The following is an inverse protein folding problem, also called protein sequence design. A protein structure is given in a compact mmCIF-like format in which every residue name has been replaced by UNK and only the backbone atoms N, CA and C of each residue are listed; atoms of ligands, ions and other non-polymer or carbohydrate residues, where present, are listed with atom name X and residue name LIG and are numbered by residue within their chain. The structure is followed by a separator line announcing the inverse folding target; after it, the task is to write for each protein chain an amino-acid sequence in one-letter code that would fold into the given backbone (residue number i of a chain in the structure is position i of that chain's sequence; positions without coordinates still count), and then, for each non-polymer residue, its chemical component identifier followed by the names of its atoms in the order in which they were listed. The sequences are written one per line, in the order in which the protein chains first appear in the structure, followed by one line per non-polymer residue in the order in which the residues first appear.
data_IF_528326595202
#
_entry.id   IF_528326595202
#
_cell.length_a   1.000
_cell.length_b   1.000
_cell.length_c   1.000
_cell.angle_alpha   90.00
_cell.angle_beta   90.00
_cell.angle_gamma   90.00
#
_symmetry.space_group_name_H-M   'P 1'
#
loop_
_entity.id
_entity.type
_entity.pdbx_description
1 polymer ?
#
# COMPACT_ATOMS: atom_id res chain seq x y z
N UNK A 1 -15.69 20.14 18.58
CA UNK A 1 -13.76 19.63 18.35
C UNK A 1 -13.72 19.44 17.03
N UNK A 2 -13.01 20.08 16.68
CA UNK A 2 -12.79 19.98 15.05
C UNK A 2 -11.63 18.63 14.58
N UNK A 3 -12.19 17.46 14.26
CA UNK A 3 -11.73 16.35 14.10
C UNK A 3 -10.79 16.61 12.69
N UNK A 4 -9.53 17.16 12.91
CA UNK A 4 -8.60 17.16 11.54
C UNK A 4 -8.80 15.77 11.27
N UNK A 5 -9.31 15.17 9.90
CA UNK A 5 -8.52 14.13 9.55
C UNK A 5 -7.21 14.33 8.85
N UNK A 6 -6.77 15.21 8.77
CA UNK A 6 -5.31 15.36 8.53
C UNK A 6 -4.22 16.21 9.54
N UNK A 7 -3.21 15.15 10.23
CA UNK A 7 -2.35 15.85 10.84
C UNK A 7 -0.66 15.56 10.80
N UNK A 8 -0.68 17.00 10.96
CA UNK A 8 1.37 17.01 10.80
C UNK A 8 2.02 16.12 10.81
N UNK A 9 3.03 15.58 10.07
CA UNK A 9 3.94 14.93 10.35
C UNK A 9 5.08 14.86 11.83
N UNK A 10 5.16 14.41 12.63
CA UNK A 10 5.78 14.88 13.67
C UNK A 10 6.97 13.90 13.98
N UNK A 11 7.44 12.94 12.71
CA UNK A 11 8.25 12.00 12.86
C UNK A 11 9.60 12.85 12.26
N UNK A 12 10.58 11.92 11.95
CA UNK A 12 12.39 12.74 11.47
C UNK A 12 12.42 12.52 10.39
N UNK A 13 12.68 13.88 9.38
CA UNK A 13 12.24 14.15 8.12
C UNK A 13 13.81 13.47 8.14
N UNK A 14 15.17 13.66 8.65
CA UNK A 14 16.11 13.15 8.40
C UNK A 14 16.64 11.88 9.16
N UNK A 15 16.72 10.76 8.02
CA UNK A 15 17.24 9.67 7.89
C UNK A 15 18.93 9.17 7.93
N UNK A 16 19.24 8.66 9.09
CA UNK A 16 21.28 8.60 8.96
C UNK A 16 21.47 6.85 8.92
N UNK A 17 22.28 7.27 7.49
CA UNK A 17 22.42 6.12 7.70
C UNK A 17 23.96 5.36 7.55
N UNK A 18 24.51 6.30 8.53
CA UNK A 18 26.07 6.88 7.97
C UNK A 18 26.47 5.36 9.12
N UNK A 19 26.22 5.29 10.12
CA UNK A 19 26.70 4.09 11.00
C UNK A 19 26.08 2.70 10.33
N UNK A 20 25.80 2.67 9.52
CA UNK A 20 25.63 1.20 8.34
C UNK A 20 26.68 1.33 7.07
N UNK A 21 27.13 2.26 7.01
CA UNK A 21 28.61 2.15 5.78
C UNK A 21 29.20 1.19 6.02
N UNK A 22 29.39 0.60 4.46
CA UNK A 22 29.95 -0.77 4.28
C UNK A 22 29.53 -1.92 4.55
N UNK A 23 28.09 -2.32 5.13
CA UNK A 23 27.29 -3.02 5.89
C UNK A 23 26.35 -3.12 5.11
N UNK A 24 25.63 -1.92 4.43
CA UNK A 24 24.83 -1.48 3.55
C UNK A 24 25.22 -2.24 1.99
N UNK A 25 24.54 -3.43 1.88
CA UNK A 25 24.45 -4.11 0.36
C UNK A 25 23.33 -4.52 -0.66
N UNK A 26 23.19 -4.24 -2.26
CA UNK A 26 22.07 -4.49 -2.90
C UNK A 26 22.49 -6.01 -3.19
N UNK A 27 21.27 -6.92 -3.21
CA UNK A 27 21.23 -7.96 -3.77
C UNK A 27 20.54 -8.12 -4.37
N UNK A 28 20.84 -8.50 -5.89
CA UNK A 28 19.97 -8.88 -6.90
C UNK A 28 18.51 -9.35 -7.05
N UNK A 29 17.77 -9.61 -7.91
CA UNK A 29 16.34 -10.06 -7.79
C UNK A 29 16.59 -11.41 -7.84
N UNK A 30 16.09 -11.79 -6.56
CA UNK A 30 16.35 -13.47 -6.93
C UNK A 30 17.20 -14.33 -6.24
N UNK A 31 18.37 -13.69 -5.71
CA UNK A 31 19.88 -13.62 -4.84
C UNK A 31 19.46 -13.95 -3.50
N UNK A 32 18.77 -13.93 -2.89
CA UNK A 32 18.12 -14.27 -1.37
C UNK A 32 17.75 -15.32 -1.42
N UNK A 33 17.23 -16.11 -2.19
CA UNK A 33 16.76 -17.96 -2.41
C UNK A 33 17.65 -18.57 -1.38
N UNK A 34 17.46 -19.27 -0.62
CA UNK A 34 18.55 -19.99 0.31
C UNK A 34 18.90 -19.30 1.84
N UNK A 35 19.30 -18.28 1.33
CA UNK A 35 19.70 -17.22 2.58
C UNK A 35 19.20 -17.68 3.85
N UNK A 36 19.92 -17.66 5.03
CA UNK A 36 19.54 -18.81 6.47
C UNK A 36 18.96 -17.08 7.35
N UNK A 37 17.98 -16.91 7.92
CA UNK A 37 17.35 -15.88 8.82
C UNK A 37 17.03 -16.21 10.03
N UNK A 38 17.06 -15.01 10.98
CA UNK A 38 17.22 -15.47 12.07
C UNK A 38 15.51 -16.45 12.55
N UNK A 39 15.54 -17.23 13.39
CA UNK A 39 14.45 -17.88 13.92
C UNK A 39 14.34 -17.75 15.28
N UNK A 40 12.75 -18.10 15.62
CA UNK A 40 12.69 -18.29 16.50
C UNK A 40 13.25 -18.51 18.00
N UNK A 41 13.36 -17.82 19.36
CA UNK A 41 14.16 -18.62 19.91
C UNK A 41 15.68 -17.63 20.27
N UNK A 42 16.10 -16.59 19.18
CA UNK A 42 17.39 -15.86 19.58
C UNK A 42 17.76 -15.55 20.75
N UNK A 43 17.11 -14.97 21.03
CA UNK A 43 17.54 -14.09 22.42
C UNK A 43 18.13 -15.43 23.51
N UNK A 44 17.65 -16.65 23.65
CA UNK A 44 17.77 -17.67 24.71
C UNK A 44 19.00 -18.06 24.20
N UNK A 45 19.03 -17.96 22.75
CA UNK A 45 20.60 -18.48 22.28
C UNK A 45 21.70 -17.56 22.42
N UNK A 46 21.46 -16.96 22.32
CA UNK A 46 22.26 -15.24 22.43
C UNK A 46 22.76 -15.31 23.89
N UNK A 47 22.26 -15.54 24.64
CA UNK A 47 22.56 -15.35 26.49
C UNK A 47 23.41 -16.83 26.31
N UNK A 48 23.39 -17.50 25.77
CA UNK A 48 23.49 -18.88 26.03
C UNK A 48 25.23 -18.85 25.43
N UNK A 49 25.27 -18.33 24.26
CA UNK A 49 26.55 -18.14 23.70
C UNK A 49 26.79 -17.50 24.18
N UNK A 50 26.59 -16.25 24.98
CA UNK A 50 27.12 -14.51 25.45
C UNK A 50 27.84 -16.11 26.97
N UNK A 51 26.90 -16.80 27.55
CA UNK A 51 27.88 -16.85 28.74
C UNK A 51 28.76 -18.70 28.45
N UNK A 52 28.32 -19.24 27.90
CA UNK A 52 29.17 -20.48 27.74
C UNK A 52 29.55 -20.78 26.22
N UNK A 53 30.19 -20.26 25.36
CA UNK A 53 31.52 -19.80 24.38
C UNK A 53 32.90 -19.36 24.92
N UNK A 54 32.77 -18.26 25.78
CA UNK A 54 34.08 -17.81 26.49
C UNK A 54 34.57 -19.44 27.23
N UNK A 55 34.13 -20.13 27.94
CA UNK A 55 34.17 -20.90 28.34
C UNK A 55 35.22 -22.08 28.00
N UNK A 56 34.05 -22.40 26.82
CA UNK A 56 33.97 -23.99 26.16
C UNK A 56 35.04 -23.18 24.12
N UNK A 57 35.32 -22.40 24.26
CA UNK A 57 35.78 -21.99 22.58
C UNK A 57 36.94 -22.95 22.51
N UNK A 58 37.91 -23.05 23.26
CA UNK A 58 39.18 -24.09 23.03
C UNK A 58 38.75 -25.25 22.87
N UNK A 59 38.20 -25.95 23.91
CA UNK A 59 37.33 -27.38 23.50
C UNK A 59 36.50 -27.67 22.21
N UNK A 60 35.83 -26.40 22.06
CA UNK A 60 35.20 -26.89 20.74
C UNK A 60 35.74 -26.00 19.28
N UNK A 61 37.07 -25.62 19.50
CA UNK A 61 38.06 -25.61 18.41
C UNK A 61 37.53 -24.38 17.76
N UNK A 62 37.06 -22.99 18.39
CA UNK A 62 36.38 -22.23 17.68
C UNK A 62 37.30 -21.41 18.04
N UNK A 63 37.21 -19.95 17.34
CA UNK A 63 37.93 -18.71 17.41
C UNK A 63 37.81 -17.98 19.26
N UNK A 64 38.41 -17.52 19.80
CA UNK A 64 37.41 -17.00 20.96
C UNK A 64 37.07 -15.45 20.90
N UNK A 65 36.99 -15.08 19.74
CA UNK A 65 36.76 -13.20 18.76
C UNK A 65 34.67 -13.49 18.47
N UNK A 66 34.87 -15.04 18.37
CA UNK A 66 33.37 -15.22 17.67
C UNK A 66 32.11 -15.01 18.31
N UNK A 67 32.07 -14.98 19.49
CA UNK A 67 31.05 -14.44 20.00
C UNK A 67 30.76 -12.43 19.86
N UNK A 68 32.25 -12.31 20.00
CA UNK A 68 32.07 -10.74 19.75
C UNK A 68 31.77 -10.40 18.26
N UNK A 69 32.45 -11.18 17.43
CA UNK A 69 31.67 -10.75 15.50
C UNK A 69 30.28 -11.19 15.70
N UNK A 70 29.54 -12.22 16.50
CA UNK A 70 28.08 -12.91 16.96
C UNK A 70 27.58 -11.43 17.75
N UNK A 71 27.64 -10.90 18.20
CA UNK A 71 26.81 -9.37 19.22
C UNK A 71 27.22 -8.36 18.06
N UNK A 72 28.62 -8.20 17.56
CA UNK A 72 28.62 -7.15 16.79
C UNK A 72 27.37 -7.33 15.46
N UNK A 73 27.25 -8.32 14.90
CA UNK A 73 26.20 -8.56 13.68
C UNK A 73 24.94 -8.49 14.19
N UNK A 74 24.71 -8.96 15.42
CA UNK A 74 23.08 -9.21 16.42
C UNK A 74 22.98 -7.36 16.45
N UNK A 75 23.75 -6.67 16.56
CA UNK A 75 23.47 -5.24 17.01
C UNK A 75 23.46 -4.33 15.65
N UNK A 76 24.35 -4.68 14.47
CA UNK A 76 23.89 -4.15 13.42
C UNK A 76 22.72 -4.64 12.41
N UNK A 77 22.17 -5.85 12.76
CA UNK A 77 21.09 -5.95 12.44
C UNK A 77 19.86 -5.28 13.07
N UNK A 78 20.14 -5.08 14.77
CA UNK A 78 19.08 -4.43 15.43
C UNK A 78 18.62 -2.95 14.64
N UNK A 79 19.87 -2.34 14.36
CA UNK A 79 20.26 -0.83 14.02
C UNK A 79 19.53 -1.12 12.36
N UNK A 80 19.77 -1.93 11.74
CA UNK A 80 19.14 -2.17 10.18
C UNK A 80 17.40 -2.27 10.24
N UNK A 81 17.06 -2.87 11.88
CA UNK A 81 15.53 -2.85 11.68
C UNK A 81 14.76 -1.78 11.64
N UNK A 82 15.33 -1.11 12.74
CA UNK A 82 15.02 0.32 13.37
C UNK A 82 14.80 1.18 12.41
N UNK A 83 15.48 1.06 11.45
CA UNK A 83 15.96 2.09 10.34
C UNK A 83 14.83 1.65 9.28
N UNK A 84 15.04 0.24 9.06
CA UNK A 84 13.44 -0.18 8.45
C UNK A 84 11.97 0.40 8.76
N UNK A 85 12.28 0.00 10.09
CA UNK A 85 10.67 0.69 10.76
C UNK A 85 10.19 2.02 10.47
N UNK A 86 11.65 2.82 10.38
CA UNK A 86 11.33 4.64 9.95
C UNK A 86 10.86 4.30 8.33
N UNK A 87 11.94 4.24 7.39
CA UNK A 87 11.35 3.98 6.32
C UNK A 87 9.99 3.61 5.71
N UNK A 88 9.76 2.54 6.40
CA UNK A 88 8.12 2.25 6.21
C UNK A 88 7.22 3.21 6.83
N UNK A 89 7.50 3.49 7.90
CA UNK A 89 6.36 4.69 8.67
C UNK A 89 6.74 6.17 8.09
N UNK A 90 7.33 6.60 7.19
CA UNK A 90 7.70 7.61 6.56
C UNK A 90 7.30 7.29 5.10
N UNK A 91 7.26 6.32 4.44
CA UNK A 91 6.71 5.92 3.35
C UNK A 91 5.29 5.88 3.23
N UNK A 92 4.61 5.10 4.35
CA UNK A 92 3.49 5.38 4.99
C UNK A 92 2.33 6.59 4.96
N UNK A 93 3.60 7.79 5.46
CA UNK A 93 2.65 8.89 5.26
C UNK A 93 3.11 10.08 4.05
N UNK A 94 4.05 9.50 3.52
CA UNK A 94 4.37 9.98 1.78
C UNK A 94 3.04 9.02 1.17
N UNK A 95 2.90 8.03 0.74
CA UNK A 95 1.47 7.67 0.34
C UNK A 95 0.22 8.17 0.79
N UNK A 96 -0.43 8.73 1.85
CA UNK A 96 -1.00 9.18 2.95
C UNK A 96 -1.32 10.96 2.18
N UNK A 97 0.14 11.41 1.71
CA UNK A 97 0.35 12.68 1.64
C UNK A 97 -0.06 12.59 0.51
N UNK A 98 0.35 11.71 -0.48
CA UNK A 98 -0.20 11.86 -2.13
C UNK A 98 -1.56 11.31 -2.31
N UNK A 99 -1.90 10.57 -1.51
CA UNK A 99 -3.58 10.90 -1.63
C UNK A 99 -4.10 12.16 -1.59
N UNK A 100 -3.86 12.78 -0.73
CA UNK A 100 -4.10 13.74 0.59
C UNK A 100 -4.14 15.47 -0.83
N UNK A 101 -2.81 15.41 -1.22
CA UNK A 101 -2.80 16.05 -2.62
C UNK A 101 -3.13 15.66 -3.64
N UNK A 102 -3.64 14.87 -4.52
CA UNK A 102 -4.37 14.25 -5.24
C UNK A 102 -5.62 14.77 -4.92
N UNK A 103 -6.43 14.61 -3.82
CA UNK A 103 -7.61 15.13 -3.62
C UNK A 103 -8.12 16.27 -3.68
N UNK A 104 -6.76 17.34 -2.78
CA UNK A 104 -7.34 18.66 -2.83
C UNK A 104 -6.94 19.13 -4.36
N UNK A 105 -6.08 18.10 -5.19
CA UNK A 105 -6.16 18.71 -6.82
C UNK A 105 -7.52 18.34 -7.40
N UNK A 106 -7.85 17.63 -7.06
CA UNK A 106 -9.18 16.93 -8.30
C UNK A 106 -10.43 18.03 -7.42
N UNK A 107 -10.81 18.10 -6.57
CA UNK A 107 -11.39 19.63 -5.95
C UNK A 107 -11.07 20.73 -6.09
N UNK A 108 -10.08 20.97 -6.29
CA UNK A 108 -9.87 22.38 -7.46
C UNK A 108 -10.19 22.22 -8.61
N UNK A 109 -9.94 21.20 -9.21
CA UNK A 109 -9.99 21.08 -10.82
C UNK A 109 -11.41 21.16 -10.91
N UNK A 110 -12.37 20.46 -9.79
CA UNK A 110 -14.03 20.35 -9.78
C UNK A 110 -14.67 22.12 -10.07
N UNK A 111 -14.11 22.51 -8.89
CA UNK A 111 -14.05 23.82 -8.99
C UNK A 111 -14.16 24.62 -10.16
N UNK A 112 -13.37 24.97 -10.73
CA UNK A 112 -12.66 25.16 -11.67
C UNK A 112 -13.91 24.63 -13.33
N UNK A 113 -14.06 23.50 -13.29
CA UNK A 113 -15.40 23.00 -14.20
C UNK A 113 -16.67 23.37 -13.69
N UNK A 114 -16.76 23.33 -12.73
CA UNK A 114 -18.28 23.80 -12.14
C UNK A 114 -18.37 25.17 -12.99
N UNK A 115 -17.39 26.55 -12.18
CA UNK A 115 -17.09 27.95 -12.90
C UNK A 115 -17.59 28.20 -14.52
N UNK A 116 -16.48 26.91 -14.92
CA UNK A 116 -16.89 26.90 -15.96
C UNK A 116 -18.07 26.83 -17.02
N UNK A 117 -18.67 25.68 -16.42
CA UNK A 117 -20.33 25.08 -16.89
C UNK A 117 -21.16 27.03 -16.50
N UNK A 118 -21.17 26.80 -15.62
CA UNK A 118 -22.31 28.05 -14.86
C UNK A 118 -21.78 29.43 -15.93
N UNK A 119 -20.88 30.17 -16.28
CA UNK A 119 -20.41 30.69 -17.02
C UNK A 119 -21.07 30.19 -18.50
N UNK A 120 -20.82 29.69 -18.86
CA UNK A 120 -21.18 28.82 -20.24
C UNK A 120 -22.51 28.83 -19.96
N UNK A 121 -23.42 28.75 -19.12
CA UNK A 121 -24.75 28.92 -18.92
C UNK A 121 -25.27 30.35 -18.81
N UNK A 122 -24.99 31.21 -18.27
CA UNK A 122 -24.83 32.63 -18.12
C UNK A 122 -24.32 33.64 -19.00
N UNK A 123 -23.46 33.18 -19.79
CA UNK A 123 -23.31 34.92 -19.88
C UNK A 123 -22.07 34.41 -21.25
N UNK A 124 -21.51 33.00 -21.41
CA UNK A 124 -20.36 33.10 -22.39
C UNK A 124 -20.11 31.36 -22.34
N UNK A 125 -21.04 31.21 -23.46
CA UNK A 125 -20.90 29.33 -23.70
C UNK A 125 -19.54 29.12 -24.80
N UNK A 126 -18.49 29.55 -24.99
CA UNK A 126 -17.41 29.56 -25.59
C UNK A 126 -16.35 29.16 -24.18
N UNK A 127 -16.86 29.34 -22.90
CA UNK A 127 -16.24 28.38 -21.81
C UNK A 127 -16.09 27.29 -21.52
N UNK A 128 -17.01 25.97 -22.52
CA UNK A 128 -17.02 25.03 -22.54
C UNK A 128 -15.96 24.22 -23.42
N UNK A 129 -15.89 24.88 -24.51
CA UNK A 129 -14.54 24.76 -25.60
C UNK A 129 -13.05 25.23 -24.73
N UNK A 130 -13.33 26.33 -24.11
CA UNK A 130 -12.03 26.79 -23.60
C UNK A 130 -11.74 25.40 -22.65
N UNK A 131 -12.02 24.91 -21.76
CA UNK A 131 -11.77 24.02 -20.58
C UNK A 131 -12.30 22.80 -20.74
N UNK A 132 -12.43 22.21 -22.69
CA UNK A 132 -13.03 21.52 -22.79
C UNK A 132 -12.34 19.59 -21.96
N UNK A 133 -11.37 19.59 -22.12
CA UNK A 133 -10.51 18.74 -21.43
C UNK A 133 -10.88 18.49 -20.23
N UNK A 134 -10.64 19.74 -19.39
CA UNK A 134 -10.91 19.37 -17.99
C UNK A 134 -12.65 19.19 -17.59
N UNK A 135 -13.02 19.18 -18.01
CA UNK A 135 -14.63 19.25 -18.39
C UNK A 135 -14.60 17.54 -18.67
N UNK A 136 -14.03 17.19 -19.85
CA UNK A 136 -14.03 15.37 -20.09
C UNK A 136 -13.48 14.71 -18.74
N UNK A 137 -12.35 15.29 -18.11
CA UNK A 137 -11.36 14.70 -17.08
C UNK A 137 -12.37 14.11 -15.94
N UNK A 138 -13.04 15.82 -15.50
CA UNK A 138 -13.72 15.57 -14.45
C UNK A 138 -15.26 14.54 -14.43
N UNK A 139 -15.29 14.23 -15.64
CA UNK A 139 -16.62 13.76 -15.52
C UNK A 139 -16.16 11.93 -16.15
N UNK A 140 -15.19 11.40 -15.84
CA UNK A 140 -14.85 10.47 -16.37
C UNK A 140 -15.81 9.32 -15.12
N UNK A 141 -15.42 9.68 -13.95
CA UNK A 141 -16.23 9.01 -13.02
C UNK A 141 -17.50 8.69 -13.08
N UNK A 142 -18.19 9.60 -13.48
CA UNK A 142 -19.94 9.60 -13.68
C UNK A 142 -19.73 8.69 -15.43
N UNK A 143 -19.64 8.79 -16.21
CA UNK A 143 -18.95 7.78 -17.49
C UNK A 143 -19.34 6.90 -16.65
N UNK A 144 -18.18 6.16 -16.28
CA UNK A 144 -17.92 4.87 -15.98
C UNK A 144 -18.82 4.19 -14.47
N UNK A 145 -19.81 5.07 -13.99
CA UNK A 145 -20.62 4.59 -12.89
C UNK A 145 -22.01 4.67 -14.17
N UNK A 146 -22.12 5.45 -15.13
CA UNK A 146 -23.61 5.32 -15.53
C UNK A 146 -23.63 4.18 -16.40
N UNK A 147 -22.31 3.68 -16.97
CA UNK A 147 -21.98 2.56 -17.88
C UNK A 147 -22.08 1.33 -16.98
N UNK A 148 -21.47 1.46 -15.79
CA UNK A 148 -21.75 0.16 -14.51
C UNK A 148 -22.94 -0.09 -14.42
N UNK A 149 -24.00 0.80 -14.15
CA UNK A 149 -25.68 0.90 -14.08
C UNK A 149 -26.29 0.12 -15.15
N UNK A 150 -25.67 0.48 -16.53
CA UNK A 150 -26.74 0.21 -17.36
C UNK A 150 -26.03 -1.33 -17.34
N UNK A 151 -24.80 -1.59 -17.45
CA UNK A 151 -24.70 -3.31 -17.21
C UNK A 151 -25.01 -4.23 -15.67
N UNK A 152 -25.58 -3.85 -14.81
CA UNK A 152 -26.03 -3.96 -13.97
C UNK A 152 -27.01 -4.64 -13.98
N UNK A 153 -28.79 -3.40 -15.04
CA UNK A 153 -29.76 -3.23 -15.44
C UNK A 153 -29.54 -4.53 -16.37
N UNK A 154 -29.25 -4.80 -17.09
CA UNK A 154 -28.74 -5.72 -18.38
C UNK A 154 -28.79 -7.28 -17.65
N UNK A 155 -27.86 -7.13 -16.45
CA UNK A 155 -27.38 -8.75 -15.90
C UNK A 155 -28.69 -9.12 -15.21
N UNK A 156 -29.17 -8.15 -14.19
CA UNK A 156 -30.28 -8.22 -13.29
C UNK A 156 -31.54 -9.19 -14.21
N UNK A 157 -31.82 -8.32 -15.37
CA UNK A 157 -32.87 -8.31 -16.52
C UNK A 157 -32.65 -10.05 -17.08
N UNK A 158 -31.60 -10.13 -17.23
CA UNK A 158 -31.06 -11.43 -17.57
C UNK A 158 -31.39 -12.53 -16.42
N UNK A 159 -30.77 -12.35 -15.42
CA UNK A 159 -31.10 -13.07 -14.26
C UNK A 159 -32.60 -13.37 -14.23
N UNK A 160 -33.17 -12.42 -14.06
CA UNK A 160 -34.53 -12.87 -13.82
C UNK A 160 -35.52 -13.21 -15.11
N UNK A 161 -35.34 -13.24 -16.11
CA UNK A 161 -35.81 -13.71 -17.39
C UNK A 161 -35.15 -15.48 -17.28
N UNK A 162 -33.60 -15.77 -17.06
CA UNK A 162 -33.16 -17.00 -16.24
C UNK A 162 -34.19 -17.42 -15.41
N UNK A 163 -34.70 -17.07 -14.64
CA UNK A 163 -35.26 -17.91 -13.34
C UNK A 163 -36.95 -17.96 -13.46
N UNK A 164 -37.46 -17.22 -14.60
CA UNK A 164 -38.21 -17.20 -14.60
C UNK A 164 -38.78 -18.17 -16.03
N UNK A 165 -37.43 -18.50 -16.62
CA UNK A 165 -37.48 -19.81 -17.58
C UNK A 165 -37.59 -21.10 -17.13
N UNK A 166 -36.85 -20.97 -15.54
CA UNK A 166 -36.03 -22.32 -14.83
C UNK A 166 -37.61 -22.51 -14.19
N UNK A 167 -38.15 -21.68 -13.29
CA UNK A 167 -39.67 -21.93 -13.28
C UNK A 167 -40.55 -22.50 -13.53
N UNK A 168 -40.71 -21.64 -15.35
CA UNK A 168 -41.88 -22.27 -16.13
C UNK A 168 -41.22 -23.97 -16.57
N UNK A 169 -40.29 -24.23 -16.75
CA UNK A 169 -39.76 -25.71 -16.89
C UNK A 169 -40.18 -26.69 -15.41
N UNK A 170 -39.63 -26.07 -14.57
CA UNK A 170 -40.19 -27.15 -13.83
C UNK A 170 -41.62 -26.88 -13.26
N UNK A 171 -42.52 -26.07 -13.68
CA UNK A 171 -43.82 -26.07 -13.79
C UNK A 171 -44.34 -27.17 -14.93
N UNK A 172 -43.69 -27.21 -16.13
CA UNK A 172 -44.23 -28.35 -16.90
C UNK A 172 -44.13 -29.59 -16.67
N UNK A 173 -42.52 -29.75 -15.50
CA UNK A 173 -42.13 -30.97 -15.73
C UNK A 173 -43.09 -31.79 -14.50
N UNK A 174 -44.06 -30.90 -13.48
CA UNK A 174 -44.98 -31.47 -12.73
C UNK A 174 -46.24 -31.72 -13.12
N UNK A 175 -46.90 -30.89 -14.36
CA UNK A 175 -47.92 -31.21 -14.90
C UNK A 175 -48.12 -32.65 -15.88
N UNK A 176 -47.01 -33.24 -16.07
CA UNK A 176 -46.69 -34.20 -16.97
C UNK A 176 -46.39 -35.63 -16.22
N UNK A 177 -46.87 -35.85 -15.08
CA UNK A 177 -47.32 -37.35 -13.90
C UNK A 177 -48.16 -37.27 -13.90
#
# INVERSE_FOLDING_TARGET
MANSMVQPFEGPYELDYQPLQGTLVYVAHGAMRGVRREKAGWPKVELELAAKLPLHAQALHVSPTLYTEISTLTGKLTEVRVLKEQVERLLEVLDDTEVHLEDTRESLVGHVVESARRTAKRSDPGMVVAFEEAIRYHGQVGRLAAKRRLLNEEAAAAAAAAAAAEAEAEAEAENTQ
#
